data_IF_920594470041
#
_entry.id   IF_920594470041
#
_cell.length_a   1.000
_cell.length_b   1.000
_cell.length_c   1.000
_cell.angle_alpha   90.00
_cell.angle_beta   90.00
_cell.angle_gamma   90.00
#
_symmetry.space_group_name_H-M   'P 1'
#
loop_
_entity.id
_entity.type
_entity.pdbx_description
1 polymer ?
#
# COMPACT_ATOMS: atom_id res chain seq x y z
N UNK A 1 -31.73 -6.73 7.58
CA UNK A 1 -31.86 -5.51 7.87
C UNK A 1 -30.12 -5.20 9.08
N UNK A 2 -29.66 -6.17 9.33
CA UNK A 2 -28.48 -6.28 10.30
C UNK A 2 -27.12 -5.59 9.30
N UNK A 3 -27.51 -6.52 8.22
CA UNK A 3 -25.80 -5.87 7.54
C UNK A 3 -25.44 -4.58 6.71
N UNK A 4 -26.47 -4.10 6.54
CA UNK A 4 -26.51 -3.17 5.96
C UNK A 4 -26.00 -1.54 7.52
N UNK A 5 -26.33 -1.92 8.94
CA UNK A 5 -25.40 -1.19 10.04
C UNK A 5 -24.26 -1.46 10.42
N UNK A 6 -23.59 -2.82 9.86
CA UNK A 6 -22.40 -3.36 10.16
C UNK A 6 -21.42 -2.87 9.21
N UNK A 7 -22.07 -2.55 7.77
CA UNK A 7 -21.04 -2.09 6.71
C UNK A 7 -20.99 -0.32 6.81
N UNK A 8 -22.06 0.29 7.38
CA UNK A 8 -22.11 1.39 7.91
C UNK A 8 -20.87 1.91 8.64
N UNK A 9 -21.29 1.11 10.24
CA UNK A 9 -20.00 1.26 11.32
C UNK A 9 -18.65 1.14 10.91
N UNK A 10 -18.18 0.10 9.82
CA UNK A 10 -17.14 -0.42 9.36
C UNK A 10 -16.76 0.86 8.31
N UNK A 11 -17.36 1.19 7.42
CA UNK A 11 -17.23 2.37 6.70
C UNK A 11 -16.75 3.94 7.15
N UNK A 12 -17.73 3.96 8.48
CA UNK A 12 -17.67 5.08 9.34
C UNK A 12 -16.43 5.45 10.27
N UNK A 13 -15.94 4.39 10.70
CA UNK A 13 -14.52 4.36 11.65
C UNK A 13 -13.73 3.99 10.35
N UNK A 14 -13.56 3.29 9.79
CA UNK A 14 -12.56 3.64 8.41
C UNK A 14 -12.34 5.06 7.96
N UNK A 15 -13.58 5.64 7.48
CA UNK A 15 -13.36 6.86 7.46
C UNK A 15 -12.71 7.93 8.39
N UNK A 16 -13.42 7.22 10.09
CA UNK A 16 -12.55 8.77 10.88
C UNK A 16 -11.38 8.00 11.06
N UNK A 17 -10.95 6.74 11.69
CA UNK A 17 -9.42 6.25 10.91
C UNK A 17 -8.77 6.69 10.00
N UNK A 18 -9.25 6.93 8.56
CA UNK A 18 -8.24 7.80 7.51
C UNK A 18 -8.19 9.29 7.65
N UNK A 19 -9.35 10.02 8.27
CA UNK A 19 -9.25 11.27 8.08
C UNK A 19 -8.29 11.81 9.77
N UNK A 20 -8.22 10.69 10.65
CA UNK A 20 -7.66 11.01 11.86
C UNK A 20 -5.90 11.34 11.64
N UNK A 21 -5.55 10.01 10.95
CA UNK A 21 -4.08 9.40 10.43
C UNK A 21 -3.38 9.45 9.24
N UNK A 22 -4.30 10.45 8.33
CA UNK A 22 -4.24 10.54 6.94
C UNK A 22 -4.41 11.65 6.16
N UNK A 23 -5.77 12.09 6.93
CA UNK A 23 -6.12 13.23 6.35
C UNK A 23 -6.69 14.43 7.66
N UNK A 24 -5.34 14.97 8.29
CA UNK A 24 -5.38 16.46 8.58
C UNK A 24 -5.11 17.03 7.57
N UNK A 25 -5.95 18.05 7.36
CA UNK A 25 -6.17 18.85 5.66
C UNK A 25 -4.94 19.99 6.10
N UNK A 26 -4.12 20.22 6.86
CA UNK A 26 -3.10 20.92 6.84
C UNK A 26 -1.58 19.98 6.25
N UNK A 27 -1.82 18.99 6.72
CA UNK A 27 -0.60 17.89 6.93
C UNK A 27 -0.64 17.26 5.25
N UNK A 28 -1.54 16.76 4.86
CA UNK A 28 -2.15 16.48 3.67
C UNK A 28 -1.39 16.69 2.23
N UNK A 29 -0.98 18.17 2.56
CA UNK A 29 -0.65 19.12 1.67
C UNK A 29 0.88 18.80 1.28
N UNK A 30 1.93 18.76 2.45
CA UNK A 30 3.21 18.88 2.82
C UNK A 30 3.21 17.38 2.40
N UNK A 31 2.66 16.04 3.14
CA UNK A 31 3.13 15.13 2.54
C UNK A 31 3.29 14.47 1.31
N UNK A 32 2.21 14.94 0.51
CA UNK A 32 1.95 15.13 -0.62
C UNK A 32 3.24 15.34 -1.41
N UNK A 33 3.73 16.88 -1.27
CA UNK A 33 4.41 17.78 -2.02
C UNK A 33 5.91 16.80 -1.32
N UNK A 34 6.31 16.20 -0.31
CA UNK A 34 7.20 15.42 0.41
C UNK A 34 7.40 14.18 -0.60
N UNK A 35 6.24 13.34 -0.43
CA UNK A 35 6.66 12.09 -1.05
C UNK A 35 6.87 12.60 -2.58
N UNK A 36 6.42 13.08 -3.38
CA UNK A 36 6.47 13.60 -4.90
C UNK A 36 7.82 13.98 -4.90
N UNK A 37 8.63 14.81 -4.03
CA UNK A 37 9.72 14.92 -3.85
C UNK A 37 10.92 13.84 -3.92
N UNK A 38 10.53 13.25 -2.88
CA UNK A 38 10.71 11.84 -2.80
C UNK A 38 11.49 11.03 -3.89
N UNK A 39 9.70 10.63 -4.35
CA UNK A 39 10.02 9.65 -5.95
C UNK A 39 10.91 10.09 -7.18
N UNK A 40 10.63 11.64 -7.29
CA UNK A 40 11.55 12.11 -8.50
C UNK A 40 12.92 11.96 -8.15
N UNK A 41 13.13 11.97 -6.87
CA UNK A 41 14.43 12.45 -6.54
C UNK A 41 15.21 11.02 -6.65
N UNK A 42 14.31 9.90 -6.26
CA UNK A 42 14.67 8.84 -6.19
C UNK A 42 14.69 7.66 -7.74
N UNK A 43 14.21 8.31 -8.48
CA UNK A 43 13.60 7.87 -10.31
C UNK A 43 13.67 8.87 -10.73
N UNK A 44 15.27 9.10 -11.74
CA UNK A 44 15.42 10.27 -12.58
C UNK A 44 14.08 10.03 -14.12
N UNK A 45 13.47 8.92 -13.83
CA UNK A 45 12.48 8.52 -14.87
C UNK A 45 11.17 8.15 -14.94
N UNK A 46 10.48 8.82 -13.77
CA UNK A 46 9.54 8.79 -13.23
C UNK A 46 8.87 9.73 -13.46
N UNK A 47 7.91 9.97 -14.23
CA UNK A 47 6.87 11.31 -14.51
C UNK A 47 5.55 11.59 -13.56
N UNK A 48 5.46 13.20 -13.38
CA UNK A 48 5.00 13.57 -12.61
C UNK A 48 3.59 12.68 -12.16
N UNK A 49 3.03 12.42 -13.51
CA UNK A 49 1.58 11.17 -13.47
C UNK A 49 1.86 10.10 -12.78
N UNK A 50 2.79 9.73 -12.92
CA UNK A 50 3.41 8.24 -12.41
C UNK A 50 3.88 8.30 -10.73
N UNK A 51 4.09 9.78 -10.05
CA UNK A 51 4.30 9.87 -9.09
C UNK A 51 2.96 9.92 -8.32
N UNK A 52 2.69 11.05 -8.79
CA UNK A 52 0.59 11.41 -8.62
C UNK A 52 0.04 9.87 -7.89
N UNK A 53 -0.12 9.02 -9.35
CA UNK A 53 -0.77 7.45 -8.96
C UNK A 53 -0.05 6.59 -8.35
N UNK A 54 1.31 7.07 -8.52
CA UNK A 54 2.23 5.74 -6.99
C UNK A 54 1.68 6.40 -5.72
N UNK A 55 1.38 8.03 -5.40
CA UNK A 55 1.53 8.49 -4.08
C UNK A 55 -0.13 7.43 -3.61
N UNK A 56 -1.07 7.44 -4.38
CA UNK A 56 -2.74 7.23 -4.30
C UNK A 56 -3.01 5.78 -3.95
N UNK A 57 -1.68 5.08 -4.80
CA UNK A 57 -1.54 3.70 -4.39
C UNK A 57 -0.76 3.16 -2.79
N UNK A 58 -0.08 3.93 -2.76
CA UNK A 58 0.62 3.85 -1.48
C UNK A 58 -0.08 4.11 -0.34
N UNK A 59 -0.80 5.08 -0.43
CA UNK A 59 -1.31 5.70 0.63
C UNK A 59 -2.83 4.21 0.85
N UNK A 60 -3.73 4.55 -0.40
CA UNK A 60 -4.64 3.42 -0.09
C UNK A 60 -3.70 2.05 0.36
N UNK A 61 -3.07 1.53 -0.12
CA UNK A 61 -2.49 0.17 0.36
C UNK A 61 -2.40 0.14 1.78
N UNK A 62 -1.72 1.12 2.30
CA UNK A 62 -1.43 1.39 3.78
C UNK A 62 -2.46 1.70 4.74
N UNK A 63 -3.90 2.14 3.81
CA UNK A 63 -5.18 2.13 4.62
C UNK A 63 -5.54 0.45 4.88
N UNK A 64 -5.52 -0.05 3.47
CA UNK A 64 -6.17 -1.23 3.22
C UNK A 64 -5.60 -2.55 4.08
N UNK A 65 -4.17 -2.61 4.37
CA UNK A 65 -3.26 -3.01 5.69
C UNK A 65 -3.72 -2.98 6.84
N UNK A 66 -3.45 -1.75 7.74
CA UNK A 66 -4.45 -1.75 8.81
C UNK A 66 -5.79 -1.93 8.72
N UNK A 67 -6.80 -1.50 7.31
CA UNK A 67 -8.24 -2.39 7.68
C UNK A 67 -8.37 -3.87 7.81
N UNK A 68 -7.08 -4.34 7.31
CA UNK A 68 -6.74 -5.86 6.66
C UNK A 68 -6.63 -6.78 8.13
N UNK A 69 -6.06 -6.29 8.91
CA UNK A 69 -4.83 -6.35 10.16
C UNK A 69 -6.16 -6.34 11.14
N UNK A 70 -6.99 -5.78 10.96
CA UNK A 70 -7.93 -5.46 12.24
C UNK A 70 -9.20 -6.02 11.82
N UNK A 71 -9.32 -7.14 10.69
CA UNK A 71 -10.72 -7.24 10.42
C UNK A 71 -10.30 -9.09 9.71
N UNK A 72 -8.80 -9.19 10.11
CA UNK A 72 -8.69 -10.98 9.50
C UNK A 72 -8.29 -11.12 10.67
N UNK A 73 -9.11 -12.71 10.25
CA UNK A 73 -9.07 -14.34 11.55
C UNK A 73 -7.79 -15.19 11.32
N UNK A 74 -6.91 -14.64 10.68
CA UNK A 74 -5.72 -15.81 10.50
C UNK A 74 -6.16 -16.66 10.00
N UNK A 75 -6.98 -17.00 9.36
CA UNK A 75 -7.42 -18.07 8.54
C UNK A 75 -6.72 -18.44 7.27
N UNK A 76 -5.75 -19.70 6.85
CA UNK A 76 -4.96 -19.58 6.32
C UNK A 76 -5.68 -20.38 4.83
N UNK A 77 -5.23 -20.25 3.30
CA UNK A 77 -5.99 -20.83 2.27
C UNK A 77 -5.43 -22.44 2.35
N UNK A 78 -6.14 -23.17 2.08
CA UNK A 78 -5.65 -24.43 1.53
C UNK A 78 -5.01 -24.42 0.50
N UNK A 79 -3.98 -25.22 0.61
CA UNK A 79 -2.24 -25.49 0.13
C UNK A 79 -1.40 -24.28 -0.43
N UNK A 80 -2.08 -22.67 0.26
CA UNK A 80 -0.61 -21.99 0.96
C UNK A 80 -0.80 -22.02 2.59
N UNK A 81 -0.70 -22.96 3.53
CA UNK A 81 -0.11 -22.43 4.39
C UNK A 81 1.15 -22.53 5.05
N UNK A 82 2.02 -22.15 3.63
CA UNK A 82 3.37 -21.79 4.13
C UNK A 82 3.59 -20.12 3.82
N UNK A 83 2.01 -19.39 3.44
CA UNK A 83 2.08 -18.12 3.58
C UNK A 83 1.25 -17.43 4.61
N UNK A 84 1.84 -16.35 5.29
CA UNK A 84 1.06 -15.37 6.32
C UNK A 84 0.02 -15.06 5.95
N UNK A 85 -1.08 -14.24 6.62
CA UNK A 85 -1.80 -13.59 6.80
C UNK A 85 -1.57 -12.25 5.79
N UNK A 86 -0.55 -11.60 5.74
CA UNK A 86 -0.03 -10.33 5.30
C UNK A 86 0.93 -10.60 4.20
N UNK A 87 1.67 -11.92 3.99
CA UNK A 87 1.96 -12.49 2.81
C UNK A 87 0.97 -12.48 2.09
N UNK A 88 0.03 -13.23 1.87
CA UNK A 88 -1.38 -13.24 1.12
C UNK A 88 -1.87 -12.15 0.88
N UNK A 89 -2.25 -11.25 1.37
CA UNK A 89 -2.16 -10.20 1.27
C UNK A 89 -1.60 -9.48 0.21
N UNK A 90 -0.42 -8.99 0.34
CA UNK A 90 0.82 -8.17 -0.44
C UNK A 90 0.48 -9.00 -1.98
N UNK A 91 0.53 -10.41 -2.19
CA UNK A 91 0.98 -11.32 -3.17
C UNK A 91 -1.08 -11.01 -4.18
N UNK A 92 -1.87 -11.09 -2.96
CA UNK A 92 -3.10 -10.87 -3.87
C UNK A 92 -3.15 -8.93 -4.47
N UNK A 93 -2.83 -8.22 -3.94
CA UNK A 93 -3.22 -6.55 -4.77
C UNK A 93 -2.08 -7.00 -5.68
N UNK A 94 -1.04 -7.63 -5.67
CA UNK A 94 -0.14 -7.64 -7.16
C UNK A 94 -0.80 -8.20 -8.04
N UNK A 95 -1.22 -9.65 -7.66
CA UNK A 95 -1.73 -10.35 -8.91
C UNK A 95 -2.92 -9.84 -9.28
N UNK A 96 -3.64 -8.89 -8.75
CA UNK A 96 -5.11 -8.21 -9.24
C UNK A 96 -4.46 -7.45 -10.26
N UNK A 97 -3.09 -6.71 -10.13
CA UNK A 97 -2.58 -5.78 -11.47
C UNK A 97 -2.12 -6.61 -12.25
N UNK A 98 -1.70 -7.73 -12.24
CA UNK A 98 -1.06 -8.55 -13.27
C UNK A 98 -2.33 -9.11 -13.78
N UNK A 99 -3.36 -9.30 -14.01
CA UNK A 99 -4.49 -9.47 -14.93
C UNK A 99 -5.30 -8.51 -15.43
N UNK A 100 -4.76 -7.09 -15.17
CA UNK A 100 -5.66 -5.55 -15.53
C UNK A 100 -4.78 -5.21 -16.57
N UNK A 101 -3.23 -5.68 -16.87
CA UNK A 101 -2.40 -4.59 -17.66
C UNK A 101 -2.23 -5.75 -19.02
N UNK A 102 -2.06 -4.91 -20.34
CA UNK A 102 -1.64 -4.99 -21.65
C UNK A 102 -0.21 -4.18 -21.49
N UNK A 103 -0.37 -3.24 -20.91
CA UNK A 103 1.06 -2.44 -21.09
C UNK A 103 2.42 -2.70 -19.80
N UNK A 104 3.42 -2.55 -20.93
CA UNK A 104 4.51 -3.12 -20.80
C UNK A 104 5.62 -2.21 -20.23
N UNK A 105 6.76 -2.74 -19.48
CA UNK A 105 8.00 -2.32 -18.55
C UNK A 105 8.01 -0.33 -18.46
N UNK A 106 7.77 -0.51 -16.92
CA UNK A 106 8.87 0.11 -16.12
C UNK A 106 8.79 -0.74 -14.54
N UNK A 107 9.43 -0.79 -13.60
CA UNK A 107 9.10 -1.77 -12.16
C UNK A 107 7.66 -1.57 -12.44
N UNK A 108 6.99 -2.96 -12.11
CA UNK A 108 5.89 -3.73 -12.12
C UNK A 108 5.12 -2.53 -11.08
N UNK A 109 3.93 -1.73 -11.19
CA UNK A 109 3.55 -0.93 -10.41
C UNK A 109 3.09 -1.19 -8.64
N UNK A 110 2.90 -2.85 -9.15
CA UNK A 110 3.06 -3.07 -7.69
C UNK A 110 4.48 -3.04 -6.85
N UNK A 111 5.33 -3.44 -7.61
CA UNK A 111 6.80 -3.13 -7.00
C UNK A 111 7.23 -1.68 -6.63
N UNK A 112 6.97 -0.48 -7.62
CA UNK A 112 6.81 0.34 -7.16
C UNK A 112 6.29 0.83 -6.14
N UNK A 113 4.79 0.32 -5.88
CA UNK A 113 4.29 0.99 -4.46
C UNK A 113 4.73 -0.20 -3.23
N UNK A 114 4.96 -1.33 -3.53
CA UNK A 114 5.65 -2.32 -2.38
C UNK A 114 6.96 -1.89 -1.28
N UNK A 115 7.58 -1.40 -2.36
CA UNK A 115 9.20 -0.93 -1.71
C UNK A 115 8.95 0.06 -1.06
N UNK A 116 7.91 1.25 -1.12
CA UNK A 116 7.65 2.56 -0.52
C UNK A 116 6.82 2.02 1.05
N UNK A 117 6.03 0.55 0.96
CA UNK A 117 5.18 0.18 2.53
C UNK A 117 5.82 -0.75 3.08
N UNK A 118 6.57 -0.43 4.24
CA UNK A 118 7.51 -1.12 5.32
C UNK A 118 7.07 -2.45 5.76
N UNK A 119 5.77 -2.75 5.97
CA UNK A 119 5.19 -3.75 5.77
C UNK A 119 5.02 -4.80 5.15
N UNK A 120 5.53 -4.26 3.81
CA UNK A 120 5.78 -5.40 3.20
C UNK A 120 6.47 -6.16 3.40
N UNK A 121 7.76 -5.03 3.52
CA UNK A 121 9.58 -5.63 3.60
C UNK A 121 9.15 -6.56 5.01
N UNK A 122 8.79 -6.22 5.65
CA UNK A 122 8.58 -7.29 7.35
C UNK A 122 8.01 -8.10 6.82
N UNK A 123 6.68 -8.22 6.36
CA UNK A 123 5.77 -9.64 5.92
C UNK A 123 6.89 -10.39 5.11
N UNK A 124 7.43 -10.13 3.95
CA UNK A 124 8.48 -11.27 3.50
C UNK A 124 9.84 -10.85 4.12
N UNK A 125 10.49 -10.44 5.05
CA UNK A 125 11.94 -10.58 5.49
C UNK A 125 13.05 -9.80 4.66
N UNK A 126 12.48 -9.16 3.97
CA UNK A 126 13.51 -8.24 3.69
C UNK A 126 15.02 -7.69 4.13
N UNK A 127 15.71 -8.02 3.43
CA UNK A 127 17.25 -7.29 4.04
C UNK A 127 17.36 -5.79 3.44
N UNK A 128 17.64 -5.27 4.12
CA UNK A 128 17.92 -3.62 3.63
C UNK A 128 18.66 -3.15 3.13
N UNK A 129 18.65 -2.10 1.64
CA UNK A 129 19.61 -2.34 0.29
C UNK A 129 19.04 -3.16 -0.31
N UNK A 130 17.98 -4.15 -0.47
CA UNK A 130 17.64 -4.73 -1.11
C UNK A 130 16.68 -4.15 -2.24
N UNK A 131 16.75 -4.35 -3.63
CA UNK A 131 15.55 -3.72 -4.42
C UNK A 131 13.95 -3.51 -4.28
N UNK A 132 13.79 -4.57 -3.01
CA UNK A 132 12.34 -4.64 -2.47
C UNK A 132 12.35 -3.57 -1.07
N UNK A 133 13.50 -3.36 -0.23
CA UNK A 133 14.34 -3.09 1.00
C UNK A 133 14.94 -1.65 0.41
N UNK A 134 14.78 -0.36 0.12
CA UNK A 134 16.06 0.11 -0.59
C UNK A 134 15.96 0.60 0.68
N UNK A 135 17.45 1.68 0.79
CA UNK A 135 17.72 2.67 1.87
C UNK A 135 17.15 3.54 1.77
N UNK A 136 16.51 3.87 0.63
CA UNK A 136 15.32 5.06 0.58
C UNK A 136 13.91 4.77 0.32
N UNK A 137 13.15 5.06 1.61
CA UNK A 137 12.06 4.91 0.91
C UNK A 137 10.99 5.51 1.34
N UNK A 138 9.93 6.41 0.23
CA UNK A 138 9.37 7.66 0.32
C UNK A 138 8.35 7.07 0.84
N UNK A 139 8.05 7.05 2.47
CA UNK A 139 7.18 6.93 3.27
C UNK A 139 6.14 7.98 3.35
N UNK A 140 5.05 8.03 4.03
CA UNK A 140 4.10 9.19 4.36
C UNK A 140 3.93 9.54 5.60
N UNK A 141 3.98 8.73 6.53
CA UNK A 141 4.06 8.19 7.58
C UNK A 141 5.27 7.02 8.40
#
# INVERSE_FOLDING_TARGET
MTLLCIASQVAFALGQRFRSTYLSADAGGASFSAFLSCVSNASLSTQLKDAQSLFAEVVSLGAVVDAYRNASDDRRLVNLERLTSDQLLFIAICYAKCIGSYYVVHDSMCDAVLKNVPEFSEAFNCARGTPMNPHQQCRLF
#
